data_IF_544592216787
#
_entry.id   IF_544592216787
#
_cell.length_a   1.000
_cell.length_b   1.000
_cell.length_c   1.000
_cell.angle_alpha   90.00
_cell.angle_beta   90.00
_cell.angle_gamma   90.00
#
_symmetry.space_group_name_H-M   'P 1'
#
loop_
_entity.id
_entity.type
_entity.pdbx_description
1 polymer ?
#
# COMPACT_ATOMS: atom_id res chain seq x y z
N UNK A 1 19.15 30.25 26.09
CA UNK A 1 20.19 31.20 24.75
C UNK A 1 18.60 31.67 24.29
N UNK A 2 18.44 32.98 24.52
CA UNK A 2 17.45 33.63 24.24
C UNK A 2 16.83 33.63 22.77
N UNK A 3 15.41 33.53 22.47
CA UNK A 3 14.90 33.12 21.57
C UNK A 3 15.04 34.18 20.45
N UNK A 4 15.51 33.60 18.91
CA UNK A 4 15.88 34.73 17.79
C UNK A 4 14.08 35.61 17.71
N UNK A 5 14.24 37.11 17.47
CA UNK A 5 13.23 37.51 17.12
C UNK A 5 12.66 37.16 15.66
N UNK A 6 11.34 37.12 15.63
CA UNK A 6 10.57 36.36 14.70
C UNK A 6 10.39 37.45 13.62
N UNK A 7 11.45 36.57 12.15
CA UNK A 7 11.70 37.38 10.93
C UNK A 7 13.12 37.88 10.95
N UNK A 8 14.30 37.89 11.96
CA UNK A 8 15.05 37.96 11.92
C UNK A 8 16.01 36.98 10.95
N UNK A 9 17.31 37.36 10.34
CA UNK A 9 18.63 36.85 9.58
C UNK A 9 18.58 35.59 10.41
N UNK A 10 18.56 35.17 11.69
CA UNK A 10 18.75 34.44 12.34
C UNK A 10 17.36 33.33 13.20
N UNK A 11 16.54 34.01 12.89
CA UNK A 11 15.38 33.33 12.90
C UNK A 11 14.69 32.06 11.40
N UNK A 12 14.49 33.12 10.45
CA UNK A 12 14.87 32.45 9.05
C UNK A 12 16.70 31.29 9.09
N UNK A 13 17.61 31.48 9.38
CA UNK A 13 18.41 30.70 9.63
C UNK A 13 18.17 29.54 10.48
N UNK A 14 17.36 29.62 11.47
CA UNK A 14 16.94 28.92 12.05
C UNK A 14 15.78 27.88 11.73
N UNK A 15 14.52 28.35 11.09
CA UNK A 15 13.85 27.52 10.13
C UNK A 15 14.36 26.97 9.10
N UNK A 16 15.43 27.58 8.66
CA UNK A 16 15.61 27.09 7.10
C UNK A 16 16.12 25.31 7.67
N UNK A 17 17.16 25.55 8.70
CA UNK A 17 17.94 24.21 9.36
C UNK A 17 16.99 23.73 10.21
N UNK A 18 15.44 24.10 10.49
CA UNK A 18 14.68 23.00 11.37
C UNK A 18 13.69 22.52 10.34
N UNK A 19 13.70 22.75 8.59
CA UNK A 19 12.79 22.64 7.72
C UNK A 19 13.62 20.93 7.52
N UNK A 20 12.84 19.73 7.30
CA UNK A 20 13.63 18.49 7.17
C UNK A 20 13.45 17.77 8.42
N UNK A 21 13.37 16.56 8.08
CA UNK A 21 13.34 15.58 8.67
C UNK A 21 14.94 14.56 9.80
N UNK A 22 15.30 15.97 10.74
CA UNK A 22 16.57 15.32 11.43
C UNK A 22 16.69 14.00 12.44
N UNK A 23 17.84 13.46 12.53
CA UNK A 23 17.67 12.03 13.26
C UNK A 23 16.23 12.11 14.06
N UNK A 24 15.52 11.06 14.38
CA UNK A 24 14.50 10.50 14.78
C UNK A 24 14.86 10.49 16.34
N UNK A 25 15.78 9.96 16.62
CA UNK A 25 16.84 9.73 18.00
C UNK A 25 16.71 10.79 19.25
N UNK A 26 16.47 12.62 18.42
CA UNK A 26 16.70 13.29 18.85
C UNK A 26 15.32 14.30 19.05
N UNK A 27 13.66 13.32 18.66
CA UNK A 27 12.22 13.78 18.26
C UNK A 27 11.83 13.15 20.01
N UNK A 28 11.44 14.41 20.99
CA UNK A 28 10.12 13.66 22.17
C UNK A 28 8.69 14.08 21.42
N UNK A 29 8.30 12.46 21.97
CA UNK A 29 6.69 12.71 21.61
C UNK A 29 5.95 13.04 22.62
N UNK A 30 6.65 13.40 23.86
CA UNK A 30 5.73 13.51 25.06
C UNK A 30 5.52 15.85 25.00
N UNK A 31 6.83 15.73 24.24
CA UNK A 31 6.65 17.44 23.88
C UNK A 31 6.34 18.03 23.06
N UNK A 32 6.32 16.71 22.05
CA UNK A 32 6.49 17.06 20.27
C UNK A 32 7.18 17.82 19.64
N UNK A 33 8.13 17.68 20.08
CA UNK A 33 9.17 18.51 19.93
C UNK A 33 10.39 17.99 19.39
N UNK A 34 11.47 17.99 17.90
CA UNK A 34 12.75 18.04 17.61
C UNK A 34 13.72 18.65 17.86
N UNK A 35 14.81 18.01 18.48
CA UNK A 35 15.86 18.78 18.26
C UNK A 35 16.88 18.25 17.63
N UNK A 36 18.14 19.20 17.61
CA UNK A 36 19.01 19.21 17.01
C UNK A 36 20.20 18.25 16.87
N UNK A 37 20.50 18.11 17.89
CA UNK A 37 21.92 16.82 18.76
C UNK A 37 21.59 16.24 20.42
N UNK A 38 22.62 15.40 20.58
CA UNK A 38 22.33 14.32 21.60
C UNK A 38 22.13 15.53 22.91
N UNK A 39 23.14 16.91 22.70
CA UNK A 39 23.13 17.65 23.63
C UNK A 39 21.89 18.03 23.86
N UNK A 40 21.37 18.86 23.20
CA UNK A 40 20.10 19.42 22.90
C UNK A 40 18.82 18.32 23.24
N UNK A 41 18.87 16.97 23.32
CA UNK A 41 17.92 16.39 23.73
C UNK A 41 18.23 15.98 24.98
N UNK A 42 19.52 15.85 25.47
CA UNK A 42 19.78 15.75 26.78
C UNK A 42 19.38 16.82 27.85
N UNK A 43 19.72 18.06 27.23
CA UNK A 43 19.27 19.28 28.04
C UNK A 43 17.61 19.15 28.26
N UNK A 44 16.87 18.65 27.24
CA UNK A 44 15.67 18.99 27.06
C UNK A 44 15.06 18.08 27.90
N UNK A 45 15.21 17.01 27.94
CA UNK A 45 14.91 15.65 29.19
C UNK A 45 15.23 16.42 30.38
N UNK A 46 16.31 17.00 30.92
CA UNK A 46 16.38 17.84 32.23
C UNK A 46 15.73 18.71 32.05
N UNK A 47 14.98 20.01 31.76
CA UNK A 47 14.51 20.56 31.30
C UNK A 47 12.62 20.47 32.32
N UNK A 48 12.69 21.51 33.02
CA UNK A 48 11.59 21.66 33.97
C UNK A 48 10.05 21.23 33.32
N UNK A 49 10.20 21.85 31.92
CA UNK A 49 8.64 21.67 30.86
C UNK A 49 8.66 20.38 30.65
N UNK A 50 9.50 19.79 30.23
CA UNK A 50 9.54 18.47 29.90
C UNK A 50 9.32 17.02 31.17
N UNK A 51 10.05 17.89 32.36
CA UNK A 51 9.74 16.88 33.60
C UNK A 51 8.13 16.74 33.73
N UNK A 52 7.47 18.08 34.10
CA UNK A 52 6.17 18.45 34.46
C UNK A 52 5.36 17.76 33.28
N UNK A 53 5.44 17.96 31.87
CA UNK A 53 4.75 16.70 30.99
C UNK A 53 5.27 15.43 31.26
N UNK A 54 6.45 14.93 31.73
CA UNK A 54 6.31 13.26 32.28
C UNK A 54 5.53 13.28 33.31
N UNK A 55 5.77 13.55 34.44
CA UNK A 55 4.81 13.74 35.27
C UNK A 55 3.12 13.25 35.05
N UNK A 56 2.37 14.68 34.01
CA UNK A 56 1.17 14.25 33.72
C UNK A 56 1.24 12.87 33.05
N UNK A 57 2.31 12.51 32.27
CA UNK A 57 1.71 11.32 31.12
C UNK A 57 2.24 9.57 32.14
N UNK A 58 3.08 9.82 33.54
CA UNK A 58 3.00 9.57 34.30
C UNK A 58 2.38 8.73 35.71
N UNK A 59 1.15 9.79 35.55
CA UNK A 59 -0.55 9.52 36.17
C UNK A 59 -1.10 8.28 35.53
N UNK A 60 -0.99 8.31 34.37
CA UNK A 60 -1.65 7.29 33.34
C UNK A 60 -0.77 6.90 32.04
N UNK A 61 0.29 5.99 32.00
CA UNK A 61 1.26 5.76 31.15
C UNK A 61 0.34 5.44 30.34
N UNK A 62 -0.38 3.91 30.32
CA UNK A 62 -0.96 2.66 30.07
C UNK A 62 -1.90 3.79 28.40
N UNK A 63 -2.86 4.34 29.07
CA UNK A 63 -3.79 5.23 28.33
C UNK A 63 -3.14 6.10 27.38
N UNK A 64 -1.76 6.59 28.03
CA UNK A 64 -1.13 7.50 26.77
C UNK A 64 -0.71 6.44 25.86
N UNK A 65 -0.04 5.57 26.03
CA UNK A 65 0.57 4.57 25.23
C UNK A 65 -0.91 3.98 24.10
N UNK A 66 -1.98 4.03 24.86
CA UNK A 66 -2.76 3.66 23.57
C UNK A 66 -3.47 4.40 22.90
N UNK A 67 -3.60 5.77 23.31
CA UNK A 67 -4.29 7.06 22.71
C UNK A 67 -3.03 7.11 21.71
N UNK A 68 -1.72 6.80 21.99
CA UNK A 68 -0.13 6.98 21.17
C UNK A 68 -0.71 6.00 19.71
N UNK A 69 -0.93 4.32 20.29
CA UNK A 69 -0.84 3.70 19.46
C UNK A 69 -2.28 4.09 18.57
N UNK A 70 -3.42 4.26 19.03
CA UNK A 70 -4.47 4.69 18.11
C UNK A 70 -4.26 5.62 17.43
N UNK A 71 -3.39 6.72 17.48
CA UNK A 71 -3.53 7.67 16.63
C UNK A 71 -2.22 7.49 15.18
N UNK A 72 -1.36 6.91 15.62
CA UNK A 72 -0.50 6.19 14.50
C UNK A 72 -1.24 5.23 13.88
N UNK A 73 -1.91 3.93 13.96
CA UNK A 73 -2.41 3.42 13.15
C UNK A 73 -3.38 3.92 12.61
N UNK A 74 -4.30 4.82 12.96
CA UNK A 74 -5.42 5.49 12.29
C UNK A 74 -4.24 6.47 11.11
N UNK A 75 -3.35 7.09 11.33
CA UNK A 75 -2.70 8.19 10.41
C UNK A 75 -1.85 7.35 9.48
N UNK A 76 -1.46 5.90 9.88
CA UNK A 76 -0.68 5.15 9.56
C UNK A 76 -1.89 4.62 8.02
N UNK A 77 -2.89 3.89 8.65
CA UNK A 77 -3.68 3.52 7.88
C UNK A 77 -4.46 4.78 6.64
N UNK A 78 -4.59 5.77 7.29
CA UNK A 78 -4.85 6.81 6.29
C UNK A 78 -4.27 7.26 4.84
N UNK A 79 -2.84 7.27 5.32
CA UNK A 79 -1.51 7.50 4.55
C UNK A 79 -1.61 6.03 3.41
N UNK A 80 -1.78 5.49 3.94
CA UNK A 80 -1.59 3.97 3.73
C UNK A 80 -2.55 4.30 1.79
N UNK A 81 -3.76 4.19 2.68
CA UNK A 81 -5.03 4.57 1.61
C UNK A 81 -4.84 5.69 0.41
N UNK A 82 -4.24 6.73 0.96
CA UNK A 82 -4.57 7.73 -0.37
C UNK A 82 -2.55 7.64 -1.19
N UNK A 83 -1.92 6.98 -0.72
CA UNK A 83 -0.51 6.94 -1.30
C UNK A 83 -0.65 5.02 -2.09
N UNK A 84 -0.98 4.23 -1.77
CA UNK A 84 -0.71 3.42 -2.37
C UNK A 84 -1.82 2.22 -2.60
N UNK A 85 -3.09 2.55 -1.52
CA UNK A 85 -4.31 1.83 -1.87
C UNK A 85 -4.13 0.09 -1.74
N UNK A 86 -4.65 -0.26 -2.70
CA UNK A 86 -4.17 -1.92 -3.45
C UNK A 86 -3.13 -2.28 -3.25
N UNK A 87 -2.05 -1.75 -3.50
CA UNK A 87 -1.02 -2.17 -4.22
C UNK A 87 -0.07 -2.45 -2.96
N UNK A 88 0.60 -3.68 -3.55
CA UNK A 88 1.43 -4.43 -2.06
C UNK A 88 3.11 -3.56 -2.30
N UNK A 89 3.39 -2.91 -1.64
CA UNK A 89 4.33 -1.96 -1.41
C UNK A 89 5.38 -2.60 0.42
N UNK A 90 6.28 -2.35 0.09
CA UNK A 90 7.40 -2.88 1.49
C UNK A 90 7.35 -1.84 2.66
N UNK A 91 6.88 -2.29 3.93
CA UNK A 91 7.05 -2.29 4.97
C UNK A 91 7.74 -1.06 5.55
N UNK A 92 8.80 -1.44 4.89
CA UNK A 92 10.06 -0.74 5.60
C UNK A 92 10.25 0.87 5.13
N UNK A 93 10.01 0.91 3.81
CA UNK A 93 9.78 1.76 2.92
C UNK A 93 8.91 2.91 3.07
N UNK A 94 7.52 1.79 3.14
CA UNK A 94 6.79 2.55 3.36
C UNK A 94 6.12 3.24 5.16
N UNK A 95 7.14 2.81 5.96
CA UNK A 95 7.38 3.52 7.09
C UNK A 95 8.05 4.90 6.86
N UNK A 96 9.22 4.85 6.33
CA UNK A 96 10.06 5.79 6.12
C UNK A 96 9.43 7.00 5.22
N UNK A 97 8.41 7.01 4.37
CA UNK A 97 7.74 8.06 3.97
C UNK A 97 6.53 8.33 4.96
N UNK A 98 6.15 7.43 6.07
CA UNK A 98 5.20 8.23 6.97
C UNK A 98 6.06 8.76 8.04
N UNK A 99 7.17 8.93 8.19
CA UNK A 99 8.13 9.11 9.33
C UNK A 99 8.70 10.66 8.88
N UNK A 100 8.12 10.58 7.45
CA UNK A 100 8.98 12.11 6.93
C UNK A 100 8.15 13.08 7.09
N UNK A 101 7.07 12.94 8.03
CA UNK A 101 6.47 14.41 8.55
C UNK A 101 6.16 13.89 10.10
N UNK A 102 7.20 15.57 10.13
CA UNK A 102 7.29 15.25 11.31
C UNK A 102 6.09 15.59 12.67
N UNK A 103 4.77 15.95 12.48
CA UNK A 103 3.74 15.64 13.08
C UNK A 103 3.20 14.27 13.28
N UNK A 104 3.77 13.37 12.62
CA UNK A 104 3.12 12.15 12.93
C UNK A 104 3.99 11.23 14.16
N UNK A 105 3.38 10.14 14.65
CA UNK A 105 3.86 9.87 15.96
C UNK A 105 4.31 8.53 15.55
N UNK A 106 5.50 8.50 16.46
CA UNK A 106 6.55 7.38 16.09
C UNK A 106 6.42 6.11 16.77
N UNK A 107 6.69 4.96 16.23
CA UNK A 107 6.29 3.94 16.08
C UNK A 107 7.18 3.78 17.93
N UNK A 108 8.26 4.13 18.23
CA UNK A 108 8.35 4.13 19.51
C UNK A 108 7.82 4.42 20.75
N UNK A 109 6.75 5.45 20.35
CA UNK A 109 5.94 6.01 21.01
C UNK A 109 4.49 4.94 21.50
N UNK A 110 4.50 4.07 20.99
CA UNK A 110 3.28 2.59 20.80
C UNK A 110 3.81 1.58 21.83
N UNK A 111 2.90 0.83 21.31
CA UNK A 111 3.04 -0.52 22.20
C UNK A 111 3.69 -1.50 21.31
N UNK A 112 3.50 -1.22 20.48
CA UNK A 112 5.05 -2.08 18.99
C UNK A 112 5.64 -1.70 19.29
N UNK A 113 6.51 -3.03 19.20
CA UNK A 113 8.28 -3.05 19.79
C UNK A 113 8.41 -2.90 18.21
N UNK A 114 8.22 -3.56 16.98
CA UNK A 114 8.61 -3.56 15.64
C UNK A 114 7.72 -3.44 14.66
N UNK A 115 7.98 -3.13 13.74
CA UNK A 115 7.16 -2.64 12.38
C UNK A 115 6.75 -3.94 11.93
N UNK A 116 7.39 -5.10 12.35
CA UNK A 116 6.72 -6.63 11.70
C UNK A 116 5.74 -6.86 12.58
N UNK A 117 5.55 -6.47 13.56
CA UNK A 117 4.36 -6.94 14.88
C UNK A 117 3.26 -6.07 14.62
N UNK A 118 3.26 -4.62 14.67
CA UNK A 118 2.58 -4.07 13.61
C UNK A 118 1.84 -4.36 12.76
N UNK A 119 2.40 -4.45 11.49
CA UNK A 119 2.10 -5.22 10.10
C UNK A 119 1.27 -6.56 10.80
N UNK A 120 1.71 -6.88 11.41
CA UNK A 120 1.05 -8.59 11.67
C UNK A 120 -0.31 -8.80 12.26
N UNK A 121 -0.30 -7.11 13.50
CA UNK A 121 -1.73 -7.09 13.87
C UNK A 121 -2.50 -6.60 13.16
N UNK A 122 -2.32 -5.99 11.97
CA UNK A 122 -3.37 -5.36 11.17
C UNK A 122 -3.68 -6.43 10.57
N UNK A 123 -3.09 -7.28 9.23
CA UNK A 123 -3.32 -8.59 9.01
C UNK A 123 -4.14 -9.20 9.86
N UNK A 124 -4.03 -9.60 11.35
CA UNK A 124 -4.67 -10.14 12.30
C UNK A 124 -6.67 -9.37 12.63
N UNK A 125 -6.39 -8.08 12.51
CA UNK A 125 -7.67 -7.52 12.30
C UNK A 125 -8.19 -7.75 10.61
N UNK A 126 -7.54 -8.06 9.67
CA UNK A 126 -8.13 -8.46 8.19
C UNK A 126 -8.32 -7.14 8.07
N UNK A 127 -7.09 -5.59 8.37
CA UNK A 127 -7.79 -4.84 7.46
C UNK A 127 -6.66 -4.33 6.60
N UNK A 128 -5.54 -5.61 6.46
CA UNK A 128 -3.84 -5.34 5.33
C UNK A 128 -3.94 -6.79 5.42
N UNK A 129 -3.49 -6.94 3.95
CA UNK A 129 -2.93 -7.79 3.46
C UNK A 129 -1.67 -8.05 3.63
N UNK A 130 -0.58 -8.98 4.06
CA UNK A 130 0.75 -9.00 4.76
C UNK A 130 0.53 -10.25 4.20
N UNK A 131 2.20 -10.14 3.55
CA UNK A 131 3.16 -11.28 2.89
C UNK A 131 4.31 -10.87 3.08
N UNK A 132 5.47 -12.13 4.26
CA UNK A 132 6.57 -11.91 4.77
C UNK A 132 7.75 -13.02 3.64
N UNK A 133 8.14 -12.34 2.80
CA UNK A 133 9.08 -12.64 2.09
C UNK A 133 10.95 -12.47 2.88
N UNK A 134 11.49 -13.41 2.17
CA UNK A 134 12.71 -13.07 2.01
C UNK A 134 13.16 -11.87 1.81
N UNK A 135 12.84 -11.16 1.42
CA UNK A 135 12.88 -9.16 0.78
C UNK A 135 12.17 -8.08 2.10
N UNK A 136 11.55 -8.79 2.86
CA UNK A 136 11.13 -8.24 3.56
C UNK A 136 9.35 -8.41 3.97
N UNK A 137 9.14 -7.31 4.68
CA UNK A 137 7.47 -7.32 5.08
C UNK A 137 6.80 -6.53 4.08
N UNK A 138 5.68 -7.05 3.29
CA UNK A 138 5.06 -6.40 2.84
C UNK A 138 3.70 -6.25 2.86
N UNK A 139 3.10 -5.11 2.81
CA UNK A 139 1.06 -4.66 3.02
C UNK A 139 0.91 -4.28 2.01
N UNK A 140 -0.43 -4.53 2.04
CA UNK A 140 -1.25 -4.33 1.08
C UNK A 140 -3.00 -3.64 1.82
N UNK A 141 -3.47 -2.68 1.56
CA UNK A 141 -4.26 -2.40 2.47
C UNK A 141 -5.83 -3.00 1.47
N UNK A 142 -6.12 -3.08 2.25
CA UNK A 142 -7.73 -4.26 2.06
C UNK A 142 -9.05 -2.89 1.98
N UNK A 143 -9.72 -2.48 0.87
CA UNK A 143 -10.59 -1.58 0.94
C UNK A 143 -11.73 -2.79 1.27
N UNK A 144 -12.78 -2.78 2.28
CA UNK A 144 -13.54 -2.85 2.85
C UNK A 144 -14.75 -1.69 2.61
N UNK A 145 -14.22 -0.85 1.80
CA UNK A 145 -15.75 0.10 1.95
C UNK A 145 -16.98 -0.75 0.72
N UNK A 146 -18.13 -0.02 0.95
CA UNK A 146 -19.04 -0.35 0.24
C UNK A 146 -19.03 -0.05 -1.34
N UNK A 147 -18.20 0.56 -1.52
CA UNK A 147 -18.03 1.21 -2.91
C UNK A 147 -16.90 0.61 -3.38
N UNK A 148 -16.36 0.34 -2.50
CA UNK A 148 -14.96 -0.69 -3.43
C UNK A 148 -15.51 -2.16 -3.76
N UNK A 149 -16.20 -2.39 -2.50
CA UNK A 149 -17.12 -4.13 -2.99
C UNK A 149 -17.82 -3.78 -3.78
N UNK A 150 -19.21 -3.11 -3.70
CA UNK A 150 -19.71 -2.89 -5.24
C UNK A 150 -19.08 -2.75 -6.86
N UNK A 151 -17.40 -2.03 -6.59
CA UNK A 151 -16.79 -1.70 -7.81
C UNK A 151 -16.83 -3.60 -8.07
N UNK A 152 -15.90 -4.09 -7.19
CA UNK A 152 -15.31 -5.52 -7.13
C UNK A 152 -16.58 -6.48 -7.81
N UNK A 153 -17.29 -6.10 -7.27
CA UNK A 153 -19.04 -6.92 -7.60
C UNK A 153 -19.16 -6.83 -8.79
N UNK A 154 -18.61 -5.67 -9.66
CA UNK A 154 -19.37 -4.82 -10.70
C UNK A 154 -18.56 -5.82 -11.98
N UNK A 155 -16.93 -5.45 -11.80
CA UNK A 155 -16.18 -6.01 -12.46
C UNK A 155 -16.35 -7.34 -12.72
N UNK A 156 -16.30 -8.24 -11.27
CA UNK A 156 -16.63 -9.81 -10.83
C UNK A 156 -17.68 -9.85 -11.93
N UNK A 157 -18.68 -9.20 -11.98
CA UNK A 157 -20.00 -9.58 -12.66
C UNK A 157 -19.93 -9.03 -14.20
N UNK A 158 -19.05 -8.22 -14.76
CA UNK A 158 -18.74 -8.27 -16.06
C UNK A 158 -17.62 -9.10 -16.71
N UNK A 159 -16.76 -9.48 -16.30
CA UNK A 159 -16.00 -10.43 -16.19
C UNK A 159 -16.56 -11.35 -16.38
N UNK A 160 -17.39 -11.96 -15.89
CA UNK A 160 -18.24 -13.36 -15.51
C UNK A 160 -19.25 -13.10 -17.12
N UNK A 161 -19.60 -12.02 -17.38
CA UNK A 161 -20.73 -11.62 -18.56
C UNK A 161 -19.66 -12.39 -19.65
N UNK A 162 -18.38 -11.24 -19.69
CA UNK A 162 -18.00 -11.61 -21.20
C UNK A 162 -17.59 -13.14 -20.90
N UNK A 163 -16.65 -13.56 -19.80
CA UNK A 163 -16.18 -14.64 -20.26
C UNK A 163 -17.31 -15.85 -20.97
N UNK A 164 -18.74 -15.32 -20.41
CA UNK A 164 -19.99 -16.31 -20.67
C UNK A 164 -20.25 -16.03 -22.76
N UNK A 165 -20.15 -14.68 -22.92
CA UNK A 165 -20.47 -14.17 -24.51
C UNK A 165 -18.92 -14.61 -24.99
N UNK A 166 -17.56 -14.75 -24.63
CA UNK A 166 -16.44 -15.77 -25.50
C UNK A 166 -16.65 -16.91 -25.67
N UNK A 167 -16.90 -17.17 -24.86
CA UNK A 167 -17.70 -18.93 -24.98
C UNK A 167 -18.35 -18.96 -25.84
N UNK A 168 -19.76 -18.37 -26.05
CA UNK A 168 -20.86 -18.68 -27.20
C UNK A 168 -20.17 -17.88 -28.04
N UNK A 169 -19.13 -17.06 -28.28
CA UNK A 169 -18.53 -16.55 -29.46
C UNK A 169 -17.48 -17.33 -30.41
N UNK A 170 -17.03 -18.43 -29.02
CA UNK A 170 -15.78 -19.40 -29.72
C UNK A 170 -16.77 -20.66 -30.32
N UNK A 171 -17.77 -21.08 -29.80
CA UNK A 171 -18.52 -21.47 -30.30
C UNK A 171 -18.85 -21.67 -31.17
N UNK A 172 -19.88 -20.36 -31.94
CA UNK A 172 -20.12 -20.33 -33.45
C UNK A 172 -18.96 -19.95 -34.05
N UNK A 173 -17.68 -19.75 -33.77
CA UNK A 173 -16.53 -19.46 -34.49
C UNK A 173 -16.21 -21.44 -35.19
N UNK A 174 -15.90 -22.32 -34.29
CA UNK A 174 -15.22 -23.14 -34.04
C UNK A 174 -16.73 -24.22 -34.71
N UNK A 175 -17.86 -23.90 -35.03
CA UNK A 175 -18.92 -24.30 -35.58
C UNK A 175 -18.47 -23.87 -37.50
N UNK A 176 -18.26 -22.74 -37.80
CA UNK A 176 -17.97 -21.85 -39.08
C UNK A 176 -16.08 -22.55 -39.92
N UNK A 177 -15.73 -22.97 -38.10
CA UNK A 177 -14.62 -23.33 -38.96
C UNK A 177 -14.70 -24.79 -39.85
N UNK A 178 -15.48 -25.37 -38.81
CA UNK A 178 -15.59 -26.76 -39.19
C UNK A 178 -15.91 -27.36 -40.00
N UNK A 179 -17.29 -26.18 -40.55
CA UNK A 179 -17.79 -26.14 -41.79
C UNK A 179 -17.15 -25.84 -42.95
N UNK A 180 -16.19 -25.09 -42.85
CA UNK A 180 -15.22 -24.44 -43.78
C UNK A 180 -14.29 -25.69 -43.92
N UNK A 181 -13.93 -26.56 -43.41
CA UNK A 181 -13.32 -27.54 -43.23
C UNK A 181 -13.36 -28.45 -44.17
N UNK A 182 -14.72 -29.30 -43.79
CA UNK A 182 -15.60 -29.86 -44.45
C UNK A 182 -16.02 -29.58 -45.83
N UNK A 183 -16.25 -27.86 -46.21
CA UNK A 183 -16.34 -27.45 -47.36
C UNK A 183 -14.79 -27.90 -48.17
N UNK A 184 -13.90 -27.02 -47.76
CA UNK A 184 -12.62 -27.66 -48.64
C UNK A 184 -12.08 -29.12 -48.55
N UNK A 185 -12.54 -29.97 -47.57
CA UNK A 185 -12.50 -31.57 -47.92
C UNK A 185 -13.35 -32.05 -49.46
N UNK A 186 -14.54 -31.45 -49.26
CA UNK A 186 -15.32 -31.90 -50.06
C UNK A 186 -14.90 -31.37 -51.70
N UNK A 187 -14.15 -30.03 -51.59
CA UNK A 187 -13.98 -29.57 -53.10
C UNK A 187 -12.63 -30.36 -53.38
N UNK A 188 -11.52 -30.74 -52.35
CA UNK A 188 -10.33 -31.82 -52.91
C UNK A 188 -11.16 -33.11 -52.83
N UNK A 189 -12.23 -33.63 -53.03
CA UNK A 189 -12.31 -35.25 -53.38
C UNK A 189 -12.92 -34.80 -54.86
N UNK A 190 -13.66 -33.74 -54.81
CA UNK A 190 -14.52 -33.83 -56.03
C UNK A 190 -13.01 -33.01 -56.86
N UNK A 191 -12.49 -32.59 -56.37
CA UNK A 191 -11.25 -32.26 -57.93
C UNK A 191 -10.28 -33.34 -58.08
N UNK A 192 -9.99 -34.77 -56.86
CA UNK A 192 -9.29 -35.78 -57.81
C UNK A 192 -10.63 -36.86 -58.07
N UNK A 193 -12.03 -37.08 -58.29
CA UNK A 193 -12.50 -37.34 -58.94
C UNK A 193 -12.83 -36.94 -60.59
N UNK A 194 -12.53 -35.90 -60.89
CA UNK A 194 -12.96 -35.44 -61.82
C UNK A 194 -11.34 -35.51 -62.90
N UNK A 195 -10.11 -35.80 -62.18
CA UNK A 195 -8.85 -36.21 -63.01
C UNK A 195 -8.67 -37.78 -63.12
N UNK A 196 -9.51 -38.49 -62.54
CA UNK A 196 -9.41 -40.00 -62.42
C UNK A 196 -10.74 -40.51 -63.28
N UNK A 197 -11.66 -39.61 -63.93
CA UNK A 197 -12.41 -39.83 -65.05
C UNK A 197 -11.77 -40.07 -66.65
N UNK A 198 -11.09 -38.75 -66.62
CA UNK A 198 -10.31 -38.49 -67.91
C UNK A 198 -9.08 -39.06 -68.72
N UNK A 199 -8.36 -39.51 -67.26
CA UNK A 199 -7.67 -40.74 -67.44
C UNK A 199 -7.92 -41.56 -68.26
N UNK A 200 -9.31 -42.68 -67.78
CA UNK A 200 -9.99 -43.54 -68.36
C UNK A 200 -10.93 -43.48 -69.70
N UNK A 201 -11.14 -42.63 -70.35
CA UNK A 201 -11.67 -42.10 -71.85
C UNK A 201 -10.65 -42.27 -72.48
N UNK A 202 -9.72 -42.24 -72.76
CA UNK A 202 -8.28 -41.76 -73.12
C UNK A 202 -7.78 -43.21 -73.66
N UNK A 203 -7.99 -44.14 -73.57
CA UNK A 203 -7.25 -46.09 -73.97
C UNK A 203 -8.44 -46.05 -74.97
#
# INVERSE_FOLDING_TARGET
MPKAERGSTKDVANRMRSKGLQRLRFYCQVCEKQMRDGNGFKQHTNSEPHVRAMIAVGQNPARKIHDYSRQFKSDFLQLLRTSHGEKRVNANHFYQEYISKKDHIHMNSTHWKTLTEFIKSLGREGICRVDITDKGVFVAWIDNSPEALARQEAIRRKDRLDKGDEERTNALLSEQVKRAQEEAARLKTDTSDGLETDMSSSL
#
